data_IF_216927936583
#
_entry.id   IF_216927936583
#
_cell.length_a   1.000
_cell.length_b   1.000
_cell.length_c   1.000
_cell.angle_alpha   90.00
_cell.angle_beta   90.00
_cell.angle_gamma   90.00
#
_symmetry.space_group_name_H-M   'P 1'
#
loop_
_entity.id
_entity.type
_entity.pdbx_description
1 polymer ?
#
# COMPACT_ATOMS: atom_id res chain seq x y z
N UNK A 1 13.42 -19.22 9.76
CA UNK A 1 12.61 -18.38 9.08
C UNK A 1 12.33 -16.99 9.99
N UNK A 2 12.82 -15.99 9.30
CA UNK A 2 13.22 -14.72 10.01
C UNK A 2 12.24 -14.72 10.83
N UNK A 3 12.29 -14.43 12.36
CA UNK A 3 11.28 -13.50 13.60
C UNK A 3 10.10 -12.82 12.71
N UNK A 4 9.26 -12.92 13.37
CA UNK A 4 8.20 -11.46 12.23
C UNK A 4 8.41 -10.34 13.73
N UNK A 5 9.19 -9.47 13.04
CA UNK A 5 9.44 -7.89 13.62
C UNK A 5 8.61 -6.87 14.02
N UNK A 6 6.87 -6.91 13.37
CA UNK A 6 5.99 -6.49 13.64
C UNK A 6 4.68 -7.29 13.01
N UNK A 7 3.67 -7.09 13.88
CA UNK A 7 2.21 -7.73 13.36
C UNK A 7 1.34 -6.37 13.05
N UNK A 8 0.89 -6.42 12.19
CA UNK A 8 0.08 -5.55 11.35
C UNK A 8 -1.25 -6.09 11.65
N UNK A 9 -2.53 -5.83 12.26
CA UNK A 9 -4.07 -6.24 12.44
C UNK A 9 -5.11 -5.60 11.26
N UNK A 10 -6.12 -6.03 10.87
CA UNK A 10 -6.88 -5.74 9.95
C UNK A 10 -7.36 -4.87 10.94
N UNK A 11 -8.62 -3.94 10.67
CA UNK A 11 -8.97 -2.72 11.02
C UNK A 11 -10.51 -2.22 10.17
N UNK A 12 -11.06 -1.51 11.15
CA UNK A 12 -12.66 -1.07 10.29
C UNK A 12 -12.63 0.31 11.23
N UNK A 13 -12.65 1.44 10.81
CA UNK A 13 -13.28 2.54 10.96
C UNK A 13 -14.78 2.59 11.97
N UNK A 14 -15.52 3.07 12.14
CA UNK A 14 -16.49 2.95 12.59
C UNK A 14 -17.39 4.88 13.14
N UNK A 15 -18.19 5.03 12.35
CA UNK A 15 -18.60 6.33 12.84
C UNK A 15 -20.49 5.85 12.63
N UNK A 16 -21.07 7.25 13.57
CA UNK A 16 -22.39 7.17 14.35
C UNK A 16 -23.24 8.01 13.21
N UNK A 17 -22.50 9.05 12.78
CA UNK A 17 -22.67 9.77 11.51
C UNK A 17 -23.02 8.95 10.17
N UNK A 18 -24.24 9.50 9.09
CA UNK A 18 -24.10 8.52 8.47
C UNK A 18 -23.49 8.88 6.72
N UNK A 19 -22.62 10.52 7.02
CA UNK A 19 -22.08 11.14 6.43
C UNK A 19 -20.56 10.43 6.19
N UNK A 20 -20.05 10.41 7.33
CA UNK A 20 -18.71 10.30 8.21
C UNK A 20 -18.15 8.65 7.84
N UNK A 21 -19.48 7.70 8.37
CA UNK A 21 -19.42 6.69 8.14
C UNK A 21 -19.58 6.06 5.99
N UNK A 22 -20.08 7.27 5.65
CA UNK A 22 -20.00 7.10 3.90
C UNK A 22 -18.49 7.28 3.53
N UNK A 23 -18.41 7.94 4.02
CA UNK A 23 -16.98 8.73 3.67
C UNK A 23 -15.84 7.33 4.08
N UNK A 24 -15.69 7.32 5.31
CA UNK A 24 -14.86 6.19 5.61
C UNK A 24 -15.09 4.69 5.28
N UNK A 25 -15.94 4.36 4.41
CA UNK A 25 -16.11 3.39 3.73
C UNK A 25 -15.65 3.21 2.59
N UNK A 26 -15.87 4.10 1.89
CA UNK A 26 -14.63 4.33 0.44
C UNK A 26 -13.31 4.70 1.10
N UNK A 27 -12.73 5.42 2.19
CA UNK A 27 -11.52 5.24 2.68
C UNK A 27 -10.97 4.25 2.57
N UNK A 28 -11.70 3.13 3.64
CA UNK A 28 -11.20 1.66 4.17
C UNK A 28 -11.46 0.83 2.64
N UNK A 29 -12.07 1.21 2.00
CA UNK A 29 -12.19 0.25 0.84
C UNK A 29 -10.98 0.80 -0.13
N UNK A 30 -10.49 1.84 -0.55
CA UNK A 30 -9.61 2.38 -1.25
C UNK A 30 -7.95 1.78 -0.60
N UNK A 31 -8.12 1.67 1.07
CA UNK A 31 -6.90 0.88 1.77
C UNK A 31 -6.77 -0.73 1.55
N UNK A 32 -8.15 -1.21 1.63
CA UNK A 32 -7.93 -2.73 1.65
C UNK A 32 -7.51 -3.32 0.24
N UNK A 33 -8.51 -1.77 -0.96
CA UNK A 33 -8.29 -2.21 -2.65
C UNK A 33 -6.50 -2.07 -2.59
N UNK A 34 -5.77 -1.42 -2.30
CA UNK A 34 -4.10 -0.99 -2.10
C UNK A 34 -3.58 -2.18 -1.83
N UNK A 35 -3.81 -2.76 -0.58
CA UNK A 35 -2.78 -3.53 0.00
C UNK A 35 -3.40 -5.26 -0.62
N UNK A 36 -4.46 -5.52 -1.14
CA UNK A 36 -4.78 -6.41 -1.99
C UNK A 36 -4.36 -6.75 -3.19
N UNK A 37 -4.19 -5.50 -4.04
CA UNK A 37 -3.24 -4.97 -4.83
C UNK A 37 -1.74 -5.47 -4.87
N UNK A 38 -1.15 -4.90 -4.18
CA UNK A 38 0.31 -4.90 -3.53
C UNK A 38 0.72 -6.46 -3.27
N UNK A 39 -0.69 -6.81 -2.82
CA UNK A 39 -0.50 -8.63 -2.35
C UNK A 39 -0.23 -9.48 -4.00
N UNK A 40 -1.23 -9.32 -4.38
CA UNK A 40 -1.44 -9.71 -6.27
C UNK A 40 -0.43 -9.51 -6.72
N UNK A 41 -0.10 -8.05 -6.78
CA UNK A 41 1.61 -7.87 -7.42
C UNK A 41 3.00 -9.07 -6.99
N UNK A 42 2.68 -9.87 -5.64
CA UNK A 42 4.25 -10.19 -4.96
C UNK A 42 4.55 -9.18 -4.46
N UNK A 43 4.04 -7.71 -3.77
CA UNK A 43 4.95 -7.14 -3.38
C UNK A 43 5.50 -7.19 -1.89
N UNK A 44 6.61 -7.28 -1.40
CA UNK A 44 7.00 -7.41 -0.09
C UNK A 44 6.06 -6.52 1.11
N UNK A 45 6.02 -5.41 0.60
CA UNK A 45 5.35 -4.38 1.36
C UNK A 45 3.08 -3.87 1.39
N UNK A 46 3.04 -5.60 1.10
CA UNK A 46 1.33 -5.49 1.24
C UNK A 46 0.52 -5.89 2.41
N UNK A 47 0.71 -4.08 3.42
CA UNK A 47 -0.02 -4.19 4.87
C UNK A 47 -0.12 -3.06 4.55
N UNK A 48 -1.62 -2.87 5.36
CA UNK A 48 -1.77 -1.53 5.66
C UNK A 48 -1.13 -0.60 6.88
N UNK A 49 -0.74 0.42 6.74
CA UNK A 49 -0.11 1.49 7.90
C UNK A 49 0.16 2.55 8.76
N UNK A 50 -1.42 1.78 9.26
CA UNK A 50 -1.90 2.74 10.46
C UNK A 50 -1.40 2.79 11.65
N UNK A 51 -0.97 3.36 12.15
CA UNK A 51 -0.42 4.05 13.78
C UNK A 51 -1.06 2.91 14.99
N UNK A 52 -2.06 2.76 15.33
CA UNK A 52 -3.14 2.20 15.67
C UNK A 52 -3.19 1.01 15.88
N UNK A 53 -2.78 0.37 14.42
CA UNK A 53 -3.29 -1.21 14.11
C UNK A 53 -2.14 -2.45 13.65
N UNK A 54 -0.96 -1.96 15.04
CA UNK A 54 0.15 -2.78 14.61
C UNK A 54 0.64 -3.01 15.75
N UNK A 55 1.35 -4.23 16.51
CA UNK A 55 2.30 -3.95 17.23
C UNK A 55 3.92 -4.73 17.30
N UNK A 56 4.74 -3.90 17.61
CA UNK A 56 6.06 -4.14 17.02
C UNK A 56 7.19 -4.75 18.33
N UNK A 57 7.96 -6.42 17.46
CA UNK A 57 8.73 -7.13 18.99
C UNK A 57 9.74 -5.59 19.24
N UNK A 58 9.90 -5.92 20.86
CA UNK A 58 10.78 -4.44 21.18
C UNK A 58 11.85 -4.72 20.81
N UNK A 59 13.14 -6.05 20.51
CA UNK A 59 14.03 -5.53 20.23
C UNK A 59 14.35 -5.22 18.43
N UNK A 60 12.66 -5.54 17.39
CA UNK A 60 13.29 -5.11 16.59
C UNK A 60 12.90 -3.74 16.38
N UNK A 61 12.24 -3.05 17.50
CA UNK A 61 11.73 -1.80 17.45
C UNK A 61 13.39 -1.11 17.93
N UNK A 62 13.73 -1.45 19.05
CA UNK A 62 15.22 -0.81 19.33
C UNK A 62 16.75 -0.76 17.96
N UNK A 63 16.56 -2.17 17.06
CA UNK A 63 17.48 -2.11 16.04
C UNK A 63 16.77 -1.14 14.57
N UNK A 64 15.41 -0.90 14.72
CA UNK A 64 15.43 0.24 13.61
C UNK A 64 15.53 1.61 14.40
N UNK A 65 15.81 1.96 15.72
CA UNK A 65 15.92 3.15 15.93
C UNK A 65 14.36 3.88 16.62
N UNK A 66 13.74 3.15 16.99
CA UNK A 66 11.92 3.70 16.91
C UNK A 66 11.46 4.73 15.82
N UNK A 67 10.59 5.43 16.01
CA UNK A 67 10.18 6.10 15.06
C UNK A 67 11.00 7.17 14.84
N UNK A 68 10.98 7.53 13.17
CA UNK A 68 11.19 8.30 12.51
C UNK A 68 10.67 9.95 13.22
N UNK A 69 11.82 11.07 13.34
CA UNK A 69 11.46 12.62 13.26
C UNK A 69 10.61 12.98 12.27
N UNK A 70 9.30 12.61 12.27
CA UNK A 70 8.46 12.90 10.88
C UNK A 70 7.16 14.02 11.37
N UNK A 71 6.63 15.06 11.22
CA UNK A 71 5.50 16.07 11.36
C UNK A 71 4.77 15.01 10.60
N UNK A 72 4.72 13.76 9.79
CA UNK A 72 3.36 13.08 9.56
C UNK A 72 3.85 11.93 8.94
N UNK A 73 3.44 10.52 8.57
CA UNK A 73 3.34 9.07 7.98
C UNK A 73 4.83 8.36 8.52
N UNK A 74 5.01 8.84 10.35
CA UNK A 74 5.58 7.98 10.99
C UNK A 74 5.96 6.87 10.96
N UNK A 75 4.61 6.43 11.02
CA UNK A 75 3.95 4.84 11.43
C UNK A 75 4.25 4.32 9.90
N UNK A 76 4.21 4.35 8.57
CA UNK A 76 4.63 4.11 7.14
C UNK A 76 5.83 3.60 7.31
N UNK A 77 6.98 4.93 8.03
CA UNK A 77 8.19 5.32 7.52
C UNK A 77 9.09 3.68 8.57
N UNK A 78 8.37 4.04 9.88
CA UNK A 78 8.69 2.59 10.79
C UNK A 78 8.42 1.42 10.56
N UNK A 79 7.53 0.75 9.54
CA UNK A 79 7.11 -0.40 9.48
C UNK A 79 7.81 -0.21 7.68
N UNK A 80 8.50 0.50 7.17
CA UNK A 80 9.36 0.39 5.90
C UNK A 80 10.71 -0.15 6.33
N UNK A 81 10.78 0.64 7.43
CA UNK A 81 12.27 0.07 7.86
C UNK A 81 12.32 -1.37 8.50
N UNK A 82 11.10 -1.65 9.46
CA UNK A 82 11.03 -2.99 10.28
C UNK A 82 11.01 -3.94 8.75
N UNK A 83 10.37 -3.64 8.21
CA UNK A 83 10.61 -4.56 6.55
C UNK A 83 11.47 -4.94 5.82
N UNK A 84 12.86 -4.31 6.07
CA UNK A 84 13.78 -3.99 5.51
C UNK A 84 14.92 -5.15 6.59
N UNK A 85 14.20 -4.93 7.92
CA UNK A 85 15.09 -6.60 8.75
C UNK A 85 14.45 -7.29 9.24
N UNK A 86 13.14 -7.09 9.15
CA UNK A 86 12.33 -8.73 9.50
C UNK A 86 10.79 -8.83 8.76
N UNK A 87 10.58 -9.62 8.72
CA UNK A 87 8.96 -10.04 8.40
C UNK A 87 7.90 -9.43 9.25
N UNK A 88 6.97 -8.35 8.50
CA UNK A 88 5.77 -7.84 9.18
C UNK A 88 4.61 -8.86 8.83
N UNK A 89 4.27 -9.43 9.87
CA UNK A 89 2.99 -10.53 9.30
C UNK A 89 1.63 -9.78 9.70
N UNK A 90 0.58 -9.57 8.15
CA UNK A 90 -0.37 -9.26 8.24
C UNK A 90 -2.10 -9.89 8.60
N UNK A 91 -2.48 -10.04 9.96
CA UNK A 91 -2.97 -10.93 10.45
C UNK A 91 -4.50 -10.20 9.90
N UNK A 92 -5.33 -10.70 9.90
CA UNK A 92 -6.86 -10.89 9.42
C UNK A 92 -7.47 -11.50 10.35
N UNK A 93 -7.64 -12.64 11.42
CA UNK A 93 -7.99 -13.18 12.49
C UNK A 93 -8.45 -12.30 13.25
N UNK A 94 -7.69 -11.16 13.93
CA UNK A 94 -8.52 -9.86 14.33
C UNK A 94 -8.78 -8.94 13.89
N UNK A 95 -9.92 -8.02 13.73
CA UNK A 95 -10.21 -6.58 13.47
C UNK A 95 -9.99 -5.15 14.49
N UNK A 96 -9.46 -4.76 14.54
CA UNK A 96 -9.21 -3.56 15.06
C UNK A 96 -10.00 -2.49 14.85
N UNK A 97 -11.50 -2.02 15.58
CA UNK A 97 -12.34 -0.81 15.78
C UNK A 97 -11.62 0.05 15.59
N UNK A 98 -11.79 1.11 14.87
CA UNK A 98 -11.46 2.88 15.33
C UNK A 98 -12.38 3.26 14.97
N UNK A 99 -12.48 4.40 15.71
CA UNK A 99 -13.30 5.35 15.58
C UNK A 99 -12.88 6.30 14.71
N UNK A 100 -13.87 6.55 13.77
CA UNK A 100 -13.82 7.80 12.58
C UNK A 100 -14.17 8.94 13.12
N UNK A 101 -12.58 9.91 12.94
CA UNK A 101 -12.84 10.85 13.34
C UNK A 101 -12.82 12.63 12.58
N UNK A 102 -13.17 13.31 12.10
CA UNK A 102 -12.20 14.47 11.43
C UNK A 102 -11.02 15.03 12.21
N UNK A 103 -9.76 15.58 12.12
CA UNK A 103 -8.94 16.18 12.39
C UNK A 103 -7.84 16.46 11.60
N UNK A 104 -7.75 17.64 11.72
CA UNK A 104 -6.72 18.95 11.36
C UNK A 104 -5.33 18.52 11.37
N UNK A 105 -4.85 17.73 12.52
CA UNK A 105 -3.41 17.67 13.38
C UNK A 105 -2.59 17.81 12.46
N UNK A 106 -2.59 16.73 11.23
CA UNK A 106 -1.68 16.08 10.65
C UNK A 106 -1.95 16.50 9.58
N UNK A 107 -1.08 16.99 8.11
CA UNK A 107 -1.12 17.21 7.01
C UNK A 107 -1.81 15.93 6.14
N UNK A 108 -1.35 14.79 6.56
CA UNK A 108 -1.30 13.53 5.53
C UNK A 108 -2.33 12.68 6.81
N UNK A 109 -3.10 11.59 6.01
CA UNK A 109 -3.60 10.60 6.98
C UNK A 109 -5.24 10.43 7.08
N UNK A 110 -5.71 9.40 8.24
CA UNK A 110 -7.14 9.83 7.56
C UNK A 110 -7.89 10.90 7.80
N UNK A 111 -7.70 11.74 9.08
CA UNK A 111 -8.51 12.80 9.05
C UNK A 111 -8.49 13.71 7.62
N UNK A 112 -7.22 14.23 7.39
CA UNK A 112 -7.76 15.29 6.24
C UNK A 112 -8.34 14.34 4.44
N UNK A 113 -7.96 13.14 4.45
CA UNK A 113 -8.81 11.71 4.10
C UNK A 113 -10.08 11.77 3.73
N UNK A 114 -10.66 11.77 4.88
CA UNK A 114 -11.85 11.46 5.16
C UNK A 114 -12.93 13.22 4.65
N UNK A 115 -12.04 14.09 5.09
CA UNK A 115 -12.71 15.11 4.68
C UNK A 115 -12.35 15.98 3.31
N UNK A 116 -11.44 15.51 2.70
CA UNK A 116 -11.50 15.46 1.37
C UNK A 116 -12.75 14.25 0.28
N UNK A 117 -12.94 13.13 0.92
CA UNK A 117 -13.85 12.19 0.39
C UNK A 117 -15.25 12.91 1.11
N UNK A 118 -15.53 13.37 1.86
CA UNK A 118 -16.76 14.44 2.37
C UNK A 118 -17.31 15.24 1.17
N UNK A 119 -15.91 16.46 0.74
CA UNK A 119 -16.22 17.15 -0.05
C UNK A 119 -16.31 16.76 -1.66
N UNK A 120 -16.16 15.40 -1.87
CA UNK A 120 -16.56 14.35 -2.94
C UNK A 120 -17.86 14.14 -2.72
N UNK A 121 -18.45 13.80 -2.01
CA UNK A 121 -19.45 12.93 -1.37
C UNK A 121 -20.45 14.26 -1.49
N UNK A 122 -20.03 15.39 -1.03
CA UNK A 122 -21.52 16.41 -1.25
C UNK A 122 -21.65 16.70 -2.87
N UNK A 123 -20.63 16.72 -3.61
CA UNK A 123 -21.02 16.93 -4.91
C UNK A 123 -21.65 15.71 -5.95
N UNK A 124 -21.35 14.49 -5.26
CA UNK A 124 -21.57 13.32 -5.76
C UNK A 124 -22.35 11.88 -4.64
N UNK A 125 -23.34 12.43 -4.11
CA UNK A 125 -23.96 11.39 -3.34
C UNK A 125 -23.84 9.93 -3.70
N UNK A 126 -23.33 9.42 -4.82
CA UNK A 126 -23.38 8.49 -5.04
C UNK A 126 -21.89 7.63 -4.65
N UNK A 127 -20.65 8.48 -4.11
CA UNK A 127 -19.55 8.13 -4.28
C UNK A 127 -18.81 8.04 -5.63
N UNK A 128 -19.17 7.65 -6.37
CA UNK A 128 -18.58 7.40 -8.02
C UNK A 128 -17.30 8.02 -8.29
N UNK A 129 -17.31 9.00 -8.00
CA UNK A 129 -16.55 10.27 -8.12
C UNK A 129 -15.03 10.13 -7.39
N UNK A 130 -15.19 9.72 -6.05
CA UNK A 130 -13.74 9.13 -5.42
C UNK A 130 -13.23 7.96 -6.35
N UNK A 131 -12.41 8.43 -6.79
CA UNK A 131 -10.80 7.95 -7.92
C UNK A 131 -9.79 7.17 -7.00
N UNK A 132 -9.51 6.03 -7.63
CA UNK A 132 -8.63 4.82 -6.70
C UNK A 132 -7.77 4.80 -7.66
N UNK A 133 -6.66 4.18 -7.43
CA UNK A 133 -5.75 3.29 -8.78
C UNK A 133 -6.15 2.54 -9.57
N UNK A 134 -5.62 2.53 -11.14
CA UNK A 134 -6.11 1.76 -11.95
C UNK A 134 -5.53 0.35 -11.92
N UNK A 135 -6.45 -0.71 -11.87
CA UNK A 135 -5.88 -2.14 -11.46
C UNK A 135 -4.52 -2.12 -12.57
N UNK A 136 -4.85 -1.40 -13.81
CA UNK A 136 -3.22 -2.47 -14.50
C UNK A 136 -1.97 -1.54 -14.01
N UNK A 137 -2.00 -0.87 -12.89
CA UNK A 137 -0.69 -0.29 -12.43
C UNK A 137 -0.16 -1.02 -11.73
N UNK A 138 -1.01 -2.31 -10.85
CA UNK A 138 -0.56 -3.34 -10.19
C UNK A 138 -0.04 -4.15 -10.89
N UNK A 139 -0.69 -4.73 -12.29
CA UNK A 139 -0.23 -5.42 -13.36
C UNK A 139 1.20 -5.29 -13.81
N UNK A 140 1.29 -3.86 -14.07
CA UNK A 140 2.49 -3.30 -14.26
C UNK A 140 3.81 -3.58 -13.20
N UNK A 141 3.46 -3.10 -11.82
CA UNK A 141 4.22 -3.37 -11.04
C UNK A 141 4.46 -4.70 -10.64
N UNK A 142 3.71 -5.55 -11.05
CA UNK A 142 3.79 -7.41 -10.45
C UNK A 142 4.87 -7.36 -11.92
N UNK A 143 5.00 -7.11 -12.79
CA UNK A 143 6.20 -7.07 -14.21
C UNK A 143 6.97 -6.30 -13.58
N UNK A 144 7.37 -5.30 -13.29
CA UNK A 144 8.67 -4.64 -12.62
C UNK A 144 9.13 -5.58 -11.79
N UNK A 145 8.64 -5.95 -10.63
CA UNK A 145 8.94 -6.54 -9.70
C UNK A 145 9.71 -8.40 -10.38
N UNK A 146 8.89 -8.91 -10.95
CA UNK A 146 9.52 -9.88 -12.15
C UNK A 146 10.70 -9.59 -13.07
N UNK A 147 11.24 -8.43 -13.20
CA UNK A 147 12.15 -7.91 -13.98
C UNK A 147 13.30 -7.40 -13.00
N UNK A 148 12.69 -7.33 -11.80
CA UNK A 148 14.15 -6.67 -10.55
C UNK A 148 14.43 -7.96 -10.50
N UNK A 149 13.61 -9.19 -10.30
CA UNK A 149 14.03 -10.83 -10.03
C UNK A 149 14.60 -10.97 -10.84
N UNK A 150 14.58 -10.74 -11.92
CA UNK A 150 15.28 -11.44 -13.39
C UNK A 150 16.60 -10.68 -13.06
N UNK A 151 16.80 -9.74 -12.78
CA UNK A 151 17.87 -8.84 -12.94
C UNK A 151 18.96 -8.82 -11.50
N UNK A 152 18.22 -9.21 -10.87
CA UNK A 152 19.22 -9.84 -9.66
C UNK A 152 19.97 -11.15 -9.94
N UNK A 153 19.22 -12.04 -10.67
CA UNK A 153 19.90 -13.61 -11.41
C UNK A 153 21.12 -13.16 -12.45
N UNK A 154 20.91 -12.73 -13.41
CA UNK A 154 21.55 -12.29 -14.28
C UNK A 154 21.47 -11.00 -14.77
N UNK A 155 22.40 -9.70 -15.02
CA UNK A 155 22.32 -8.78 -15.80
C UNK A 155 21.10 -8.33 -17.15
N UNK A 156 20.00 -7.87 -16.90
CA UNK A 156 19.29 -8.22 -18.32
C UNK A 156 18.55 -6.71 -18.46
N UNK A 157 18.19 -6.38 -19.94
CA UNK A 157 17.38 -5.47 -20.26
C UNK A 157 16.11 -5.29 -19.27
N UNK A 158 15.60 -4.18 -18.64
CA UNK A 158 14.24 -4.10 -18.62
C UNK A 158 12.58 -3.30 -19.83
N UNK A 159 11.94 -3.47 -19.61
CA UNK A 159 11.07 -2.87 -20.76
C UNK A 159 11.37 -1.42 -20.57
N UNK A 160 11.18 -1.07 -21.44
CA UNK A 160 11.74 0.56 -22.04
C UNK A 160 10.66 1.68 -20.88
N UNK A 161 9.01 0.96 -20.40
CA UNK A 161 8.50 2.04 -19.68
C UNK A 161 8.85 1.78 -17.88
N UNK A 162 9.30 0.32 -17.82
CA UNK A 162 9.49 0.28 -16.72
C UNK A 162 10.91 0.43 -16.12
N UNK A 163 12.05 0.10 -17.24
CA UNK A 163 13.21 0.93 -16.89
C UNK A 163 13.15 2.43 -16.45
N UNK A 164 12.81 3.25 -17.37
CA UNK A 164 12.32 4.52 -17.21
C UNK A 164 12.11 4.94 -15.95
N UNK A 165 10.99 4.25 -15.45
CA UNK A 165 10.20 4.16 -14.11
C UNK A 165 10.89 4.41 -12.90
N UNK A 166 11.97 3.20 -13.42
CA UNK A 166 12.81 2.55 -12.19
C UNK A 166 14.70 3.66 -11.65
N UNK A 167 14.91 3.81 -13.37
CA UNK A 167 15.79 5.01 -13.30
C UNK A 167 15.25 6.49 -12.73
N UNK A 168 14.17 7.07 -13.14
CA UNK A 168 13.83 7.71 -12.33
C UNK A 168 13.42 7.63 -10.60
N UNK A 169 13.70 6.81 -10.16
CA UNK A 169 13.89 6.39 -8.69
C UNK A 169 15.59 5.95 -8.42
N UNK A 170 16.36 6.00 -9.11
CA UNK A 170 17.72 5.67 -8.60
C UNK A 170 18.17 4.42 -8.99
N UNK A 171 17.37 3.75 -9.91
CA UNK A 171 18.01 2.41 -10.23
C UNK A 171 19.53 1.96 -10.84
N UNK A 172 20.05 3.05 -11.41
CA UNK A 172 20.96 2.86 -12.16
C UNK A 172 22.12 3.11 -10.99
N UNK A 173 22.07 3.83 -9.95
CA UNK A 173 22.84 3.66 -8.88
C UNK A 173 23.21 2.42 -8.24
N UNK A 174 22.27 0.84 -7.71
CA UNK A 174 22.13 0.25 -7.11
C UNK A 174 23.03 -0.89 -8.77
N UNK A 175 22.39 -0.65 -9.61
CA UNK A 175 22.36 -1.51 -10.88
C UNK A 175 23.87 -1.98 -11.21
N UNK A 176 24.61 -0.52 -11.22
CA UNK A 176 25.93 -0.31 -11.74
C UNK A 176 27.11 -0.76 -10.61
N UNK A 177 26.72 -1.15 -9.29
CA UNK A 177 27.31 -2.10 -8.66
C UNK A 177 26.91 -3.34 -8.08
N UNK A 178 25.86 -3.68 -8.41
CA UNK A 178 25.02 -4.76 -7.87
C UNK A 178 26.18 -6.37 -7.68
N UNK A 179 26.20 -6.75 -9.12
CA UNK A 179 26.63 -7.33 -9.50
C UNK A 179 28.18 -7.89 -9.36
N UNK A 180 28.58 -6.57 -9.20
CA UNK A 180 29.95 -6.93 -8.76
C UNK A 180 30.63 -7.30 -6.76
N UNK A 181 29.32 -6.24 -6.43
CA UNK A 181 29.45 -6.59 -5.39
C UNK A 181 29.11 -7.37 -4.20
N UNK A 182 28.04 -8.07 -5.03
CA UNK A 182 27.36 -9.64 -4.54
C UNK A 182 27.12 -10.76 -5.37
N UNK A 183 28.18 -11.67 -4.63
CA UNK A 183 27.98 -13.06 -5.62
C UNK A 183 26.86 -13.72 -5.62
N UNK A 184 26.35 -14.29 -5.05
CA UNK A 184 24.98 -14.80 -4.69
C UNK A 184 23.40 -14.37 -5.10
N UNK A 185 22.66 -14.79 -6.12
CA UNK A 185 21.55 -13.86 -6.40
C UNK A 185 20.48 -13.62 -5.12
N UNK A 186 20.75 -14.58 -4.55
CA UNK A 186 19.64 -14.37 -3.30
C UNK A 186 20.39 -12.93 -2.40
N UNK A 187 21.45 -12.96 -2.46
CA UNK A 187 22.56 -11.57 -2.01
C UNK A 187 21.76 -10.25 -2.68
N UNK A 188 21.77 -10.72 -3.70
CA UNK A 188 21.70 -9.67 -4.78
C UNK A 188 19.74 -9.14 -4.69
N UNK A 189 18.96 -10.00 -4.72
CA UNK A 189 17.50 -9.95 -4.62
C UNK A 189 17.73 -9.20 -3.20
N UNK A 190 17.87 -9.78 -2.07
CA UNK A 190 17.67 -8.83 -1.01
C UNK A 190 17.99 -7.29 -0.87
N UNK A 191 19.11 -7.25 -1.56
CA UNK A 191 19.23 -5.93 -1.75
C UNK A 191 18.32 -4.88 -2.79
N UNK A 192 17.74 -5.55 -3.63
CA UNK A 192 17.09 -4.80 -4.67
C UNK A 192 15.89 -4.87 -3.64
N UNK A 193 15.30 -5.51 -3.31
CA UNK A 193 13.87 -5.48 -2.53
C UNK A 193 14.00 -4.51 -0.85
N UNK A 194 15.03 -4.50 -0.51
CA UNK A 194 15.16 -3.46 0.51
C UNK A 194 15.63 -1.96 -0.38
N UNK A 195 16.37 -1.86 -1.66
CA UNK A 195 16.10 -0.55 -2.21
C UNK A 195 14.67 -0.06 -2.62
N UNK A 196 14.21 -1.39 -3.48
CA UNK A 196 12.73 -0.80 -4.10
C UNK A 196 11.45 -1.15 -3.19
N UNK A 197 11.78 -0.32 -1.93
CA UNK A 197 11.03 -0.55 -0.69
C UNK A 197 9.59 0.09 -0.48
N UNK A 198 8.75 0.34 0.05
CA UNK A 198 7.20 0.76 0.43
C UNK A 198 7.10 2.03 0.26
N UNK A 199 8.28 2.86 -0.16
CA UNK A 199 8.39 4.12 -0.09
C UNK A 199 8.71 4.46 -1.50
N UNK A 200 9.50 3.87 -2.50
CA UNK A 200 9.99 3.54 -3.60
C UNK A 200 8.66 2.47 -4.68
N UNK A 201 7.98 1.81 -4.12
CA UNK A 201 6.76 1.21 -4.69
C UNK A 201 5.64 2.34 -4.70
N UNK A 202 5.50 3.03 -3.92
CA UNK A 202 4.25 4.13 -3.82
C UNK A 202 4.92 4.92 -5.30
N UNK A 203 5.97 5.53 -5.08
CA UNK A 203 6.64 6.74 -6.32
C UNK A 203 6.67 5.92 -7.45
N UNK A 204 7.14 4.65 -7.43
CA UNK A 204 6.32 3.85 -8.98
C UNK A 204 4.89 4.22 -9.41
N UNK A 205 4.47 3.52 -8.25
CA UNK A 205 2.98 3.58 -9.10
C UNK A 205 2.81 4.84 -9.22
N UNK A 206 2.84 6.21 -8.18
CA UNK A 206 2.27 7.70 -8.84
C UNK A 206 3.37 7.95 -10.35
N UNK A 207 4.31 7.65 -10.75
CA UNK A 207 4.85 7.62 -11.57
C UNK A 207 4.85 7.11 -13.13
N UNK A 208 3.64 6.04 -12.69
CA UNK A 208 3.14 5.23 -13.55
C UNK A 208 1.86 5.98 -13.91
N UNK A 209 1.29 6.62 -13.12
CA UNK A 209 -0.16 7.09 -13.25
C UNK A 209 -0.44 7.62 -14.96
N UNK A 210 0.35 8.64 -14.76
CA UNK A 210 0.33 9.18 -16.55
C UNK A 210 0.26 8.11 -17.88
N UNK A 211 0.43 6.86 -17.45
CA UNK A 211 -0.07 5.63 -18.37
C UNK A 211 -1.29 5.11 -17.93
N UNK A 212 -1.95 5.01 -16.80
CA UNK A 212 -2.71 4.50 -15.88
C UNK A 212 -3.22 5.23 -14.77
N UNK A 213 -4.33 6.28 -15.67
CA UNK A 213 -4.70 7.27 -14.44
C UNK A 213 -5.89 6.36 -13.70
N UNK A 214 -5.97 7.14 -12.83
CA UNK A 214 -6.42 6.68 -11.83
C UNK A 214 -8.50 6.64 -12.27
N UNK A 215 -8.72 5.93 -11.53
CA UNK A 215 -10.81 5.76 -11.84
C UNK A 215 -11.52 5.21 -10.54
N UNK A 216 -12.77 5.39 -10.95
CA UNK A 216 -13.44 5.00 -9.80
C UNK A 216 -13.40 3.99 -9.00
N UNK A 217 -13.23 4.34 -7.40
CA UNK A 217 -12.89 3.60 -6.57
C UNK A 217 -14.32 2.05 -7.06
N UNK A 218 -15.25 2.55 -6.72
CA UNK A 218 -16.61 1.46 -7.23
C UNK A 218 -16.92 0.96 -8.27
N UNK A 219 -16.38 1.52 -8.89
CA UNK A 219 -16.09 0.95 -10.82
C UNK A 219 -15.06 -0.38 -10.72
N UNK A 220 -13.91 0.05 -10.01
CA UNK A 220 -12.88 -0.72 -9.81
C UNK A 220 -13.61 -1.81 -9.45
N UNK A 221 -13.91 -1.66 -8.05
CA UNK A 221 -14.44 -2.97 -7.12
C UNK A 221 -15.29 -3.84 -7.95
N UNK A 222 -16.40 -3.14 -8.48
CA UNK A 222 -17.49 -4.20 -9.46
C UNK A 222 -16.94 -5.02 -10.52
N UNK A 223 -15.65 -4.86 -11.28
CA UNK A 223 -14.90 -5.76 -11.99
C UNK A 223 -14.21 -6.47 -12.06
N UNK A 224 -13.43 -6.34 -10.29
CA UNK A 224 -12.47 -7.43 -9.66
C UNK A 224 -13.52 -8.71 -9.56
N UNK A 225 -12.88 -9.82 -9.88
CA UNK A 225 -12.88 -10.94 -9.46
C UNK A 225 -13.59 -11.30 -8.23
N UNK A 226 -14.56 -11.88 -8.72
CA UNK A 226 -15.48 -12.59 -6.92
C UNK A 226 -14.69 -12.38 -5.83
N UNK A 227 -13.73 -13.30 -5.41
CA UNK A 227 -13.19 -13.53 -4.33
C UNK A 227 -12.11 -12.48 -4.29
N UNK A 228 -11.75 -11.79 -5.27
CA UNK A 228 -10.50 -10.30 -4.60
C UNK A 228 -11.56 -9.41 -4.19
N UNK A 229 -12.86 -9.25 -5.34
CA UNK A 229 -14.01 -8.39 -4.16
C UNK A 229 -14.54 -8.22 -2.82
N UNK A 230 -14.54 -9.75 -2.76
CA UNK A 230 -15.20 -10.15 -1.12
C UNK A 230 -14.32 -9.93 -0.42
N UNK A 231 -12.61 -10.25 -0.42
CA UNK A 231 -12.10 -9.64 0.64
C UNK A 231 -11.90 -8.42 0.82
N UNK A 232 -12.36 -7.51 0.17
CA UNK A 232 -12.18 -6.14 0.50
C UNK A 232 -13.35 -5.56 0.87
N UNK A 233 -14.62 -5.83 0.53
CA UNK A 233 -15.61 -6.10 0.47
C UNK A 233 -16.56 -6.19 2.04
N UNK A 234 -16.00 -8.01 2.47
CA UNK A 234 -16.57 -7.99 3.73
C UNK A 234 -16.66 -7.99 4.74
N UNK A 235 -15.73 -7.24 5.38
CA UNK A 235 -15.27 -6.22 6.57
C UNK A 235 -15.87 -4.58 6.47
N UNK A 236 -16.55 -4.62 5.55
CA UNK A 236 -17.43 -2.94 5.56
C UNK A 236 -18.37 -3.12 4.70
N UNK A 237 -19.62 -3.44 5.68
CA UNK A 237 -20.91 -3.25 4.83
C UNK A 237 -21.44 -2.35 5.02
N UNK A 238 -20.79 -0.73 4.76
CA UNK A 238 -21.55 0.43 4.18
C UNK A 238 -20.96 -0.08 2.50
N UNK A 239 -19.38 0.18 2.73
CA UNK A 239 -18.88 -0.32 1.54
C UNK A 239 -20.05 -1.45 0.45
N UNK A 240 -20.15 -2.68 1.05
CA UNK A 240 -20.99 -3.61 0.20
C UNK A 240 -21.86 -2.86 0.06
N UNK A 241 -22.95 -2.08 0.48
CA UNK A 241 -23.89 -1.27 0.46
C UNK A 241 -24.26 -0.32 -0.44
N UNK A 242 -23.23 0.47 -0.62
CA UNK A 242 -22.93 1.10 -2.26
C UNK A 242 -22.31 0.57 -3.04
N UNK A 243 -21.85 -0.61 -3.25
CA UNK A 243 -21.81 -1.31 -4.64
C UNK A 243 -23.17 -1.87 -4.88
N UNK A 244 -23.96 -2.22 -3.91
CA UNK A 244 -25.14 -2.96 -4.69
C UNK A 244 -26.36 -1.76 -4.95
N UNK A 245 -26.42 -0.36 -4.48
CA UNK A 245 -27.03 0.51 -4.85
C UNK A 245 -27.66 0.84 -6.41
N UNK A 246 -26.34 0.08 -7.28
CA UNK A 246 -25.89 0.11 -8.72
C UNK A 246 -26.29 -0.78 -9.68
#
# INVERSE_FOLDING_TARGET
MPKSGAIVYAHRHISKDPLISKAIALYDGHMSYYVNSLKAANSNYAYPTLGSTFAIHAETYAQVRGYPKRNAGEDFHLLNKIAKTSRIQYSTETTIGLEARLSNRVPIGTGPSIKKILDIIEKDPSGQSYLSYNPLLFKFLARALKEICSFARAPCQFDEIIGSKLDELGFQKIASTLHSHYRSSDQRQENLDQWFDALKTLRFLHKAESHYPKQSLLGTLRVLPRKERESIVSKNPKLSELLSNF
#
